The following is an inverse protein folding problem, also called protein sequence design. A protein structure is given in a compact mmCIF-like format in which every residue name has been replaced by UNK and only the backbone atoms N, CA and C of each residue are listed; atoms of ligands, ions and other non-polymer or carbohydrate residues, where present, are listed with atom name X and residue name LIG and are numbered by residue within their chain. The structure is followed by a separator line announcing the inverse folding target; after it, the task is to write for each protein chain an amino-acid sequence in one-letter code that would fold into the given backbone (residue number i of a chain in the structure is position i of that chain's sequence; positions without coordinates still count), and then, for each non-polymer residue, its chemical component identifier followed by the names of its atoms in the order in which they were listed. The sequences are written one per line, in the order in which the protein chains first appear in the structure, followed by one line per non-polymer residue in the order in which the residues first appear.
data_IF_715862348972
#
_entry.id   IF_715862348972
#
_cell.length_a   1.000
_cell.length_b   1.000
_cell.length_c   1.000
_cell.angle_alpha   90.00
_cell.angle_beta   90.00
_cell.angle_gamma   90.00
#
_symmetry.space_group_name_H-M   'P 1'
#
loop_
_entity.id
_entity.type
_entity.pdbx_description
1 polymer ?
#
# COMPACT_ATOMS: atom_id res chain seq x y z
N UNK A 1 5.59 -19.21 -9.47
CA UNK A 1 6.01 -18.83 -8.82
C UNK A 1 5.27 -18.34 -7.81
N UNK A 2 5.42 -18.91 -6.81
CA UNK A 2 4.69 -18.94 -5.57
C UNK A 2 4.18 -17.45 -5.39
N UNK A 3 2.97 -16.99 -4.93
CA UNK A 3 2.49 -15.91 -4.76
C UNK A 3 3.55 -15.36 -3.36
N UNK A 4 4.00 -15.80 -2.66
CA UNK A 4 5.42 -15.64 -1.67
C UNK A 4 6.53 -14.95 -2.24
N UNK A 5 6.63 -15.48 -3.40
CA UNK A 5 7.67 -15.04 -4.01
C UNK A 5 7.44 -13.42 -4.48
N UNK A 6 6.38 -13.63 -5.47
CA UNK A 6 6.00 -12.14 -5.77
C UNK A 6 5.79 -11.03 -4.83
N UNK A 7 5.34 -11.27 -3.41
CA UNK A 7 5.32 -10.30 -2.59
C UNK A 7 6.94 -9.68 -1.66
N UNK A 8 7.78 -11.22 -1.53
CA UNK A 8 9.05 -10.61 -1.33
C UNK A 8 9.80 -9.70 -2.33
N UNK A 9 9.49 -9.68 -3.61
CA UNK A 9 10.09 -8.58 -4.62
C UNK A 9 9.27 -7.40 -4.57
N UNK A 10 7.94 -7.36 -4.71
CA UNK A 10 7.22 -6.03 -3.80
C UNK A 10 7.56 -5.36 -2.85
N UNK A 11 8.15 -5.93 -1.71
CA UNK A 11 8.62 -5.21 -0.33
C UNK A 11 10.12 -4.97 -0.33
N UNK A 12 10.39 -4.02 0.25
CA UNK A 12 11.60 -3.47 0.72
C UNK A 12 11.34 -3.47 1.92
N UNK A 13 12.92 -3.58 2.59
CA UNK A 13 12.96 -3.21 4.20
C UNK A 13 12.47 -1.99 4.70
N UNK A 14 12.35 -1.58 5.70
CA UNK A 14 12.16 -0.34 6.53
C UNK A 14 13.05 0.40 6.26
N UNK A 15 13.07 1.83 5.33
CA UNK A 15 14.14 2.99 5.38
C UNK A 15 14.74 1.98 4.39
N UNK A 16 14.51 1.12 3.16
CA UNK A 16 15.42 0.64 2.00
C UNK A 16 14.41 0.93 0.86
N UNK A 17 13.40 2.34 0.76
CA UNK A 17 13.25 2.83 -0.25
C UNK A 17 11.93 2.45 -0.63
N UNK A 18 11.00 1.99 0.51
CA UNK A 18 9.75 1.33 0.17
C UNK A 18 8.99 2.63 -0.52
N UNK A 19 7.97 2.59 -1.02
CA UNK A 19 6.84 3.56 -1.26
C UNK A 19 5.27 3.77 -0.75
N UNK A 20 5.15 2.64 -0.02
CA UNK A 20 3.78 2.41 0.49
C UNK A 20 4.42 1.84 2.03
N UNK A 21 3.80 1.94 3.14
CA UNK A 21 3.40 1.14 4.45
C UNK A 21 1.76 1.21 4.30
N UNK A 22 1.49 -0.21 4.55
CA UNK A 22 0.49 -1.04 4.79
C UNK A 22 0.15 -1.11 6.20
N UNK A 23 -0.90 -0.64 7.12
CA UNK A 23 -0.70 -1.47 8.49
C UNK A 23 -2.22 -1.70 8.46
N UNK A 24 -2.79 -2.59 9.50
CA UNK A 24 -3.87 -3.03 9.64
C UNK A 24 -4.60 -2.27 11.03
N UNK A 25 -5.71 -1.96 11.19
CA UNK A 25 -6.12 -1.40 11.96
C UNK A 25 -7.63 -1.80 12.47
N UNK A 26 -8.34 -2.62 12.74
CA UNK A 26 -9.46 -3.53 12.80
C UNK A 26 -9.80 -3.90 11.75
N UNK A 27 -11.02 -3.82 11.09
CA UNK A 27 -11.39 -4.13 9.66
C UNK A 27 -10.93 -3.50 8.84
N UNK A 28 -10.22 -2.34 8.67
CA UNK A 28 -9.08 -1.56 7.65
C UNK A 28 -7.62 -1.92 7.71
N UNK A 29 -7.84 -1.74 6.18
CA UNK A 29 -6.23 -1.11 5.78
C UNK A 29 -5.66 0.57 5.66
N UNK A 30 -4.82 0.40 6.02
CA UNK A 30 -4.06 2.05 6.23
C UNK A 30 -3.48 2.16 5.79
N UNK A 31 -3.41 2.71 4.26
CA UNK A 31 -1.96 3.04 3.17
C UNK A 31 -1.33 4.53 3.20
N UNK A 32 -0.17 4.58 3.58
CA UNK A 32 0.18 5.30 3.92
C UNK A 32 0.98 5.73 2.66
N UNK A 33 1.34 7.07 2.14
CA UNK A 33 2.53 6.95 0.80
C UNK A 33 3.66 7.67 1.17
N UNK A 34 4.85 7.00 1.15
CA UNK A 34 5.90 7.18 2.17
C UNK A 34 6.99 8.31 0.72
N UNK A 35 6.60 8.64 -0.46
CA UNK A 35 7.20 9.35 -1.39
C UNK A 35 5.94 10.23 -1.94
N UNK A 36 6.67 11.61 -2.33
CA UNK A 36 5.84 12.51 -2.99
C UNK A 36 5.03 11.59 -4.55
N UNK A 37 5.84 11.23 -5.35
CA UNK A 37 5.48 10.57 -6.32
C UNK A 37 4.33 9.20 -5.83
N UNK A 38 4.87 7.92 -4.84
CA UNK A 38 3.80 7.68 -4.40
C UNK A 38 2.37 8.30 -3.76
N UNK A 39 2.73 9.27 -3.41
CA UNK A 39 1.11 9.72 -2.99
C UNK A 39 0.19 10.37 -4.29
N UNK A 40 1.25 11.09 -5.21
CA UNK A 40 0.31 11.64 -5.95
C UNK A 40 -0.45 10.40 -7.42
N UNK A 41 0.39 9.22 -6.80
CA UNK A 41 -0.06 8.26 -7.63
C UNK A 41 -1.52 7.62 -7.10
N UNK A 42 -0.90 7.87 -5.78
CA UNK A 42 -2.65 7.03 -4.92
C UNK A 42 -3.34 8.44 -4.81
N UNK A 43 -3.50 9.24 -5.00
CA UNK A 43 -4.54 10.52 -5.23
C UNK A 43 -5.26 10.35 -6.52
N UNK A 44 -4.54 9.85 -7.36
CA UNK A 44 -4.34 9.80 -8.79
C UNK A 44 -5.91 8.60 -8.85
N UNK A 45 -5.65 7.63 -8.31
CA UNK A 45 -5.91 6.23 -8.84
C UNK A 45 -6.78 5.84 -7.25
N UNK A 46 -7.25 7.06 -6.66
CA UNK A 46 -8.44 6.50 -6.03
C UNK A 46 -9.30 7.65 -6.08
N UNK A 47 -11.35 7.08 -5.59
CA UNK A 47 -12.23 7.97 -5.84
C UNK A 47 -12.12 9.04 -5.51
N UNK A 48 -12.75 9.90 -5.46
CA UNK A 48 -12.74 11.35 -4.50
C UNK A 48 -13.72 11.05 -3.50
N UNK A 49 -14.36 10.38 -3.31
CA UNK A 49 -14.88 10.04 -2.40
C UNK A 49 -14.95 9.22 -0.97
N UNK A 50 -13.18 8.68 -1.13
CA UNK A 50 -12.52 7.86 -0.20
C UNK A 50 -12.02 8.66 1.04
N UNK A 51 -11.82 7.54 1.88
CA UNK A 51 -11.71 8.55 3.31
C UNK A 51 -10.03 8.52 3.54
N UNK A 52 -9.77 9.75 4.15
CA UNK A 52 -8.36 10.12 4.39
C UNK A 52 -8.00 10.44 5.69
N UNK A 53 -7.04 9.81 6.03
CA UNK A 53 -6.28 10.58 7.41
C UNK A 53 -5.19 10.97 7.62
N UNK A 54 -5.21 12.44 7.32
CA UNK A 54 -3.84 13.43 6.46
C UNK A 54 -3.72 12.57 4.86
N UNK A 55 -2.59 11.99 4.86
CA UNK A 55 -2.01 11.23 3.80
C UNK A 55 -1.96 10.06 3.73
N UNK A 56 -2.70 9.65 4.89
CA UNK A 56 -3.10 8.20 4.68
C UNK A 56 -4.68 7.30 3.97
N UNK A 57 -4.75 6.93 3.33
CA UNK A 57 -5.90 6.05 2.63
C UNK A 57 -6.50 5.27 3.80
N UNK A 58 -7.49 5.35 4.25
CA UNK A 58 -8.55 4.09 4.96
C UNK A 58 -9.19 3.45 3.79
N UNK A 59 -8.89 2.27 3.46
CA UNK A 59 -9.13 1.06 2.87
C UNK A 59 -10.34 -0.04 3.80
N UNK A 60 -11.39 -0.51 3.11
CA UNK A 60 -12.03 -1.57 3.68
C UNK A 60 -11.29 -2.95 3.36
N UNK A 61 -10.71 -3.91 4.23
CA UNK A 61 -9.50 -4.90 3.66
C UNK A 61 -9.71 -5.77 2.38
N UNK A 62 -11.00 -5.84 2.11
CA UNK A 62 -11.85 -6.45 0.99
C UNK A 62 -11.42 -5.88 -0.40
N UNK A 63 -11.22 -4.85 -0.32
CA UNK A 63 -10.05 -4.31 -0.80
C UNK A 63 -9.02 -3.84 -1.64
N UNK A 64 -8.45 -4.06 -0.55
CA UNK A 64 -6.87 -3.81 -0.07
C UNK A 64 -5.82 -5.12 -0.76
N UNK A 65 -6.78 -5.96 -1.41
CA UNK A 65 -5.55 -6.57 -2.36
C UNK A 65 -5.95 -6.65 -3.70
N UNK A 66 -7.09 -5.83 -4.23
CA UNK A 66 -6.66 -5.55 -5.34
C UNK A 66 -5.96 -3.84 -5.88
N UNK A 67 -5.87 -2.96 -5.03
CA UNK A 67 -5.14 -1.84 -4.39
C UNK A 67 -3.49 -2.38 -4.66
N UNK A 68 -3.30 -3.44 -3.68
CA UNK A 68 -2.19 -4.23 -4.19
C UNK A 68 -1.18 -4.26 -4.87
N UNK A 69 -2.24 -5.23 -5.60
CA UNK A 69 -2.07 -5.78 -7.11
C UNK A 69 -1.78 -4.53 -8.13
N UNK A 70 -2.36 -3.64 -8.02
CA UNK A 70 -2.61 -2.61 -9.24
C UNK A 70 -0.76 -1.01 -8.37
N UNK A 71 -0.73 -1.55 -7.44
CA UNK A 71 0.46 -0.58 -6.37
C UNK A 71 1.61 -1.43 -7.12
N UNK A 72 1.94 -2.30 -7.14
CA UNK A 72 2.85 -3.67 -7.65
C UNK A 72 2.98 -3.01 -9.10
N UNK A 73 2.02 -3.46 -9.64
CA UNK A 73 1.55 -2.80 -11.10
C UNK A 73 2.32 -1.98 -11.37
N UNK A 74 2.32 -0.69 -11.14
CA UNK A 74 2.48 0.28 -11.23
C UNK A 74 3.92 0.65 -11.11
N UNK A 75 4.75 -0.48 -10.14
CA UNK A 75 6.19 -0.47 -9.87
C UNK A 75 6.72 -0.21 -8.88
N UNK A 76 5.59 0.20 -7.68
CA UNK A 76 6.16 0.87 -6.44
C UNK A 76 6.11 -0.14 -5.26
N UNK A 77 6.72 -0.38 -4.21
CA UNK A 77 7.19 -0.67 -3.40
C UNK A 77 6.66 -1.13 -1.78
N UNK A 78 6.03 -2.12 -1.05
CA UNK A 78 5.55 -2.12 -0.19
C UNK A 78 6.65 -1.77 0.63
N UNK A 79 6.61 -1.11 2.52
CA UNK A 79 7.69 -2.14 3.39
C UNK A 79 7.28 -3.44 3.77
N UNK A 80 8.24 -3.61 3.62
CA UNK A 80 8.49 -5.32 4.06
C UNK A 80 7.84 -5.54 5.66
N UNK A 81 6.91 -6.30 6.32
CA UNK A 81 5.99 -6.25 6.92
C UNK A 81 5.42 -5.44 7.42
N UNK A 82 4.78 -4.70 6.68
CA UNK A 82 3.42 -3.70 6.57
C UNK A 82 2.56 -5.00 5.97
N UNK A 83 2.13 -5.25 7.22
CA UNK A 83 0.75 -6.27 7.83
C UNK A 83 1.30 -7.43 8.22
N UNK A 84 1.63 -7.47 9.70
CA UNK A 84 1.50 -9.07 11.16
C UNK A 84 -0.04 -8.35 11.31
N UNK A 85 -0.75 -9.16 12.00
CA UNK A 85 -2.36 -8.90 12.34
C UNK A 85 -2.06 -7.84 12.98
#
# INVERSE_FOLDING_TARGET
MNDRDRLFQATAAEGQGASFVATREGGFAMLTPLTAAAEAWLRANTAEESTWIGDTLVIEMRYFGHLAEAIIAAGFLFERNALPN
#
